data_IF_977205956478
#
_entry.id   IF_977205956478
#
_cell.length_a   1.000
_cell.length_b   1.000
_cell.length_c   1.000
_cell.angle_alpha   90.00
_cell.angle_beta   90.00
_cell.angle_gamma   90.00
#
_symmetry.space_group_name_H-M   'P 1'
#
loop_
_entity.id
_entity.type
_entity.pdbx_description
1 polymer ?
#
# COMPACT_ATOMS: atom_id res chain seq x y z
N UNK A 1 -20.14 -27.11 30.65
CA UNK A 1 -20.42 -26.29 29.88
C UNK A 1 -20.49 -24.81 29.89
N UNK A 2 -19.22 -24.19 29.04
CA UNK A 2 -18.65 -22.99 29.23
C UNK A 2 -18.48 -22.11 27.49
N UNK A 3 -19.28 -21.91 27.58
CA UNK A 3 -18.85 -21.17 25.82
C UNK A 3 -17.62 -20.59 26.21
N UNK A 4 -16.52 -20.50 24.95
CA UNK A 4 -15.08 -19.99 24.68
C UNK A 4 -16.08 -18.84 23.89
N UNK A 5 -15.60 -17.36 24.05
CA UNK A 5 -15.90 -16.23 23.64
C UNK A 5 -14.93 -16.63 22.30
N UNK A 6 -15.12 -16.82 20.60
CA UNK A 6 -14.81 -16.61 19.66
C UNK A 6 -14.27 -15.00 19.48
N UNK A 7 -13.04 -15.24 18.92
CA UNK A 7 -12.57 -14.45 17.94
C UNK A 7 -13.45 -13.82 17.09
N UNK A 8 -14.07 -12.91 16.58
CA UNK A 8 -14.55 -12.46 15.67
C UNK A 8 -12.67 -11.87 15.12
N UNK A 9 -12.83 -12.05 13.74
CA UNK A 9 -13.38 -12.54 12.89
C UNK A 9 -13.77 -11.90 11.59
N UNK A 10 -13.00 -10.78 10.81
CA UNK A 10 -13.37 -10.26 9.52
C UNK A 10 -12.43 -8.54 9.50
N UNK A 11 -11.02 -8.79 9.10
CA UNK A 11 -10.72 -7.77 9.10
C UNK A 11 -11.16 -6.84 8.34
N UNK A 12 -11.99 -6.04 8.80
CA UNK A 12 -12.71 -4.35 8.68
C UNK A 12 -11.46 -3.47 8.57
N UNK A 13 -10.45 -3.54 7.24
CA UNK A 13 -9.61 -2.12 6.83
C UNK A 13 -10.20 -1.03 7.51
N UNK A 14 -9.66 -0.14 8.15
CA UNK A 14 -10.11 0.79 8.90
C UNK A 14 -10.62 1.94 7.86
N UNK A 15 -11.95 2.33 7.82
CA UNK A 15 -12.35 3.45 6.42
C UNK A 15 -12.72 4.77 7.06
N UNK A 16 -11.33 5.62 7.69
CA UNK A 16 -11.70 6.64 8.05
C UNK A 16 -12.28 7.48 7.47
N UNK A 17 -12.16 7.56 6.45
CA UNK A 17 -13.31 8.39 5.47
C UNK A 17 -14.79 8.43 5.31
N UNK A 18 -15.07 7.12 5.53
CA UNK A 18 -16.64 6.71 5.73
C UNK A 18 -16.78 6.86 7.03
N UNK A 19 -16.03 6.39 7.85
CA UNK A 19 -16.68 7.27 9.37
C UNK A 19 -16.65 8.50 9.30
N UNK A 20 -15.89 9.40 8.83
CA UNK A 20 -16.14 10.70 8.47
C UNK A 20 -17.29 11.34 7.88
N UNK A 21 -17.80 10.79 6.89
CA UNK A 21 -18.69 11.07 6.23
C UNK A 21 -19.96 11.62 7.16
N UNK A 22 -20.48 11.08 8.15
CA UNK A 22 -22.04 11.38 9.25
C UNK A 22 -21.57 12.43 10.18
N UNK A 23 -20.19 12.81 10.23
CA UNK A 23 -19.40 14.01 11.10
C UNK A 23 -19.58 15.35 11.07
N UNK A 24 -20.25 16.02 11.53
CA UNK A 24 -19.29 17.16 11.78
C UNK A 24 -18.16 18.05 11.48
N UNK A 25 -18.26 19.13 10.42
CA UNK A 25 -16.45 19.42 10.03
C UNK A 25 -15.88 19.38 10.34
N UNK A 26 -15.61 19.59 12.14
CA UNK A 26 -14.55 19.68 12.88
C UNK A 26 -14.26 18.48 13.23
N UNK A 27 -14.88 17.68 13.56
CA UNK A 27 -15.13 16.37 14.09
C UNK A 27 -14.57 15.17 13.29
N UNK A 28 -15.26 15.59 11.68
CA UNK A 28 -14.50 14.86 10.86
C UNK A 28 -12.90 14.78 10.80
N UNK A 29 -12.75 16.64 10.63
CA UNK A 29 -11.14 16.75 10.11
C UNK A 29 -10.36 16.02 11.41
N UNK A 30 -10.46 16.18 12.47
CA UNK A 30 -9.83 15.33 13.70
C UNK A 30 -10.24 14.47 13.66
N UNK A 31 -10.99 13.18 13.33
CA UNK A 31 -10.79 11.68 13.63
C UNK A 31 -9.63 11.59 12.42
N UNK A 32 -10.36 11.84 11.26
CA UNK A 32 -9.18 11.77 9.94
C UNK A 32 -7.52 11.80 10.30
N UNK A 33 -7.21 13.05 10.90
CA UNK A 33 -5.99 13.58 11.04
C UNK A 33 -5.59 12.27 12.69
N UNK A 34 -5.91 11.93 13.47
CA UNK A 34 -5.83 10.71 14.23
C UNK A 34 -5.81 9.79 13.64
N UNK A 35 -6.50 9.07 13.05
CA UNK A 35 -6.33 7.98 11.57
C UNK A 35 -5.14 8.00 11.04
N UNK A 36 -4.86 9.27 10.31
CA UNK A 36 -3.39 9.43 9.57
C UNK A 36 -2.39 9.22 10.53
N UNK A 37 -2.42 9.60 12.01
CA UNK A 37 -1.27 9.82 12.90
C UNK A 37 -1.07 8.38 12.93
N UNK A 38 -2.47 8.11 13.14
CA UNK A 38 -2.02 6.39 14.24
C UNK A 38 -1.74 5.47 12.65
N UNK A 39 -2.01 5.39 11.60
CA UNK A 39 -1.60 4.63 10.79
C UNK A 39 -0.39 5.11 10.25
N UNK A 40 0.36 6.23 10.41
CA UNK A 40 1.57 6.54 10.11
C UNK A 40 2.53 5.59 10.70
N UNK A 41 2.11 5.74 12.34
CA UNK A 41 3.43 5.04 13.22
C UNK A 41 3.14 3.62 12.85
N UNK A 42 1.78 3.04 12.50
CA UNK A 42 1.79 1.63 12.22
C UNK A 42 2.71 1.32 11.20
N UNK A 43 2.73 2.00 10.12
CA UNK A 43 3.27 1.95 8.87
C UNK A 43 4.86 1.94 9.29
N UNK A 44 5.22 3.36 9.88
CA UNK A 44 6.94 2.97 10.05
C UNK A 44 7.11 2.06 10.89
N UNK A 45 6.23 1.23 11.91
CA UNK A 45 6.33 0.12 12.78
C UNK A 45 6.68 -1.40 11.83
N UNK A 46 5.69 -1.27 11.52
CA UNK A 46 5.68 -2.59 10.33
C UNK A 46 6.67 -2.63 9.42
N UNK A 47 6.81 -1.64 8.39
CA UNK A 47 8.16 -1.53 7.29
C UNK A 47 9.11 -1.91 8.19
N UNK A 48 9.50 -1.17 9.62
CA UNK A 48 10.53 -1.11 10.09
C UNK A 48 11.16 -2.31 10.50
N UNK A 49 10.19 -3.03 11.03
CA UNK A 49 10.29 -4.23 11.32
C UNK A 49 10.78 -5.42 10.24
N UNK A 50 9.93 -5.08 8.99
CA UNK A 50 11.03 -6.10 7.80
C UNK A 50 12.06 -5.14 7.42
N UNK A 51 12.29 -4.49 7.39
CA UNK A 51 13.70 -3.85 6.80
C UNK A 51 14.72 -4.72 8.28
N UNK A 52 14.75 -4.61 9.51
CA UNK A 52 15.41 -4.79 10.54
C UNK A 52 15.34 -6.38 10.51
N UNK A 53 14.29 -7.20 10.03
CA UNK A 53 14.25 -8.94 9.77
C UNK A 53 15.22 -9.20 8.67
N UNK A 54 14.71 -8.47 7.16
CA UNK A 54 15.68 -8.72 6.06
C UNK A 54 17.34 -8.35 6.49
N UNK A 55 18.05 -7.31 6.81
CA UNK A 55 18.95 -7.27 7.53
C UNK A 55 19.75 -7.78 8.73
N UNK A 56 18.71 -8.18 9.65
CA UNK A 56 19.38 -9.90 10.18
C UNK A 56 19.63 -11.04 9.70
N UNK A 57 19.65 -11.01 8.25
CA UNK A 57 19.31 -12.63 7.05
C UNK A 57 20.66 -12.15 5.95
N UNK A 58 21.52 -10.76 6.32
CA UNK A 58 22.36 -10.15 5.81
C UNK A 58 22.03 -9.61 4.29
N UNK A 59 20.48 -9.40 4.04
CA UNK A 59 19.86 -8.55 3.21
C UNK A 59 19.84 -7.22 3.18
N UNK A 60 20.18 -6.63 2.20
CA UNK A 60 20.21 -5.00 2.21
C UNK A 60 18.52 -4.36 1.35
N UNK A 61 18.01 -3.76 2.28
CA UNK A 61 17.00 -3.46 1.28
C UNK A 61 17.27 -1.80 0.68
N UNK A 62 16.72 -1.82 -0.61
CA UNK A 62 17.78 -1.31 -1.64
C UNK A 62 16.79 0.33 -1.82
N UNK A 63 15.28 -0.12 -1.56
CA UNK A 63 14.29 0.47 -2.08
C UNK A 63 12.49 0.12 -1.27
N UNK A 64 11.47 0.79 -1.55
CA UNK A 64 10.32 0.78 -1.59
C UNK A 64 9.37 0.84 -2.52
N UNK A 65 8.94 -0.01 -3.36
CA UNK A 65 8.03 -0.05 -4.37
C UNK A 65 6.96 0.53 -3.65
N UNK A 66 5.65 1.20 -4.28
CA UNK A 66 4.36 1.94 -3.84
C UNK A 66 3.46 1.68 -5.26
N UNK A 67 2.67 1.13 -5.26
CA UNK A 67 1.54 0.95 -6.36
C UNK A 67 0.36 2.03 -6.48
N UNK A 68 0.50 3.57 -6.67
CA UNK A 68 -0.34 4.42 -7.04
C UNK A 68 -1.60 4.35 -7.51
N UNK A 69 -2.71 5.05 -7.29
CA UNK A 69 -3.65 5.04 -7.80
C UNK A 69 -4.09 5.98 -9.48
N UNK A 70 -5.20 5.22 -10.27
CA UNK A 70 -5.00 5.98 -11.67
C UNK A 70 -5.71 7.11 -11.62
N UNK A 71 -6.85 7.42 -10.08
CA UNK A 71 -7.38 8.48 -10.76
C UNK A 71 -7.27 9.84 -10.27
N UNK A 72 -7.95 11.14 -10.58
CA UNK A 72 -7.11 12.50 -10.83
C UNK A 72 -7.32 12.98 -9.61
N UNK A 73 -6.54 13.50 -9.30
CA UNK A 73 -6.45 14.46 -7.87
C UNK A 73 -8.03 14.77 -6.99
N UNK A 74 -7.36 14.65 -5.74
CA UNK A 74 -8.08 14.88 -4.79
C UNK A 74 -8.50 16.18 -4.74
N UNK A 75 -9.36 16.46 -4.45
CA UNK A 75 -10.01 17.89 -3.85
C UNK A 75 -9.44 18.01 -2.42
N UNK A 76 -8.88 19.43 -2.20
CA UNK A 76 -7.78 19.70 -1.21
C UNK A 76 -8.75 19.70 -0.05
N UNK A 77 -10.31 20.01 -0.34
CA UNK A 77 -11.76 20.13 1.10
C UNK A 77 -12.01 19.18 1.31
N UNK A 78 -11.60 18.67 2.52
CA UNK A 78 -12.07 17.23 3.15
C UNK A 78 -13.93 17.07 2.85
N UNK A 79 -14.30 18.03 2.89
CA UNK A 79 -16.64 18.12 3.02
C UNK A 79 -16.93 18.02 1.23
N UNK A 80 -15.60 18.56 0.56
CA UNK A 80 -15.86 18.47 -0.87
C UNK A 80 -15.52 16.12 -1.10
N UNK A 81 -14.61 15.81 -0.44
CA UNK A 81 -14.38 14.45 -0.70
C UNK A 81 -15.33 13.91 0.26
N UNK A 82 -15.81 13.87 1.23
CA UNK A 82 -17.34 13.52 2.31
C UNK A 82 -18.58 13.33 1.58
N UNK A 83 -18.32 14.59 0.51
CA UNK A 83 -19.62 14.41 -0.58
C UNK A 83 -19.90 13.26 -1.15
N UNK A 84 -19.12 12.53 -1.82
CA UNK A 84 -19.15 11.60 -2.71
C UNK A 84 -18.66 10.69 -2.37
N UNK A 85 -19.65 9.19 -1.76
CA UNK A 85 -19.10 8.12 -2.01
C UNK A 85 -17.48 7.76 -2.76
N UNK A 86 -17.56 7.76 -3.96
CA UNK A 86 -16.61 7.83 -5.28
C UNK A 86 -15.34 8.42 -4.67
N UNK A 87 -15.66 9.64 -4.14
CA UNK A 87 -13.99 9.97 -3.91
C UNK A 87 -13.73 9.88 -2.31
N UNK A 88 -14.49 8.80 -1.40
CA UNK A 88 -14.03 8.97 -0.21
C UNK A 88 -13.36 7.03 -0.50
N UNK A 89 -13.63 6.83 -1.36
CA UNK A 89 -12.50 5.91 -1.66
C UNK A 89 -11.64 6.12 -2.30
N UNK A 90 -11.25 6.90 -3.10
CA UNK A 90 -10.41 7.45 -3.58
C UNK A 90 -9.31 7.92 -2.59
N UNK A 91 -9.85 8.99 -1.59
CA UNK A 91 -9.22 9.58 -0.50
C UNK A 91 -8.72 8.34 0.37
N UNK A 92 -9.19 7.29 0.89
CA UNK A 92 -9.10 6.16 1.57
C UNK A 92 -7.72 5.70 0.96
N UNK A 93 -7.69 4.86 -0.51
CA UNK A 93 -6.28 4.39 -1.41
C UNK A 93 -5.96 5.76 -1.21
N UNK A 94 -6.04 6.80 -1.58
CA UNK A 94 -4.62 8.06 -1.52
C UNK A 94 -3.86 8.09 0.36
N UNK A 95 -4.82 7.87 1.16
CA UNK A 95 -4.19 7.63 2.62
C UNK A 95 -3.49 6.77 2.68
N UNK A 96 -4.11 5.15 2.94
CA UNK A 96 -2.99 4.29 2.46
C UNK A 96 -1.71 4.06 1.87
N UNK A 97 -1.67 4.80 0.59
CA UNK A 97 -0.38 4.30 -0.30
C UNK A 97 0.45 5.77 0.31
N UNK A 98 -0.44 7.10 0.76
CA UNK A 98 0.95 7.93 1.65
C UNK A 98 1.83 7.56 2.80
N UNK A 99 0.80 6.81 3.93
CA UNK A 99 1.90 6.57 5.09
C UNK A 99 2.53 5.87 4.54
N UNK A 100 2.19 4.36 3.64
CA UNK A 100 3.48 3.42 3.41
C UNK A 100 4.72 4.61 2.60
N UNK A 101 4.48 5.13 1.44
CA UNK A 101 5.40 6.27 1.28
C UNK A 101 6.52 7.09 2.13
N UNK A 102 5.36 7.97 3.14
CA UNK A 102 6.25 8.53 4.03
C UNK A 102 7.13 7.57 5.15
N UNK A 103 6.55 5.90 5.61
CA UNK A 103 7.29 5.39 6.00
C UNK A 103 8.82 5.10 5.36
N UNK A 104 8.42 4.71 4.19
CA UNK A 104 9.59 3.83 3.00
C UNK A 104 10.81 5.61 3.46
N UNK A 105 10.23 6.59 3.22
CA UNK A 105 10.82 8.24 3.31
C UNK A 105 11.76 7.85 4.48
N UNK A 106 10.84 7.56 5.60
CA UNK A 106 11.16 7.93 7.27
C UNK A 106 12.39 6.96 7.62
N UNK A 107 12.27 5.61 6.97
CA UNK A 107 13.83 4.75 7.06
C UNK A 107 14.38 5.01 5.80
N UNK A 108 14.36 6.03 5.08
CA UNK A 108 15.33 6.57 4.59
C UNK A 108 15.69 5.23 2.90
N UNK A 109 14.52 4.90 2.85
CA UNK A 109 14.50 4.23 1.43
C UNK A 109 14.18 5.13 0.61
N UNK A 110 14.19 4.64 -0.80
CA UNK A 110 14.17 5.54 -2.12
C UNK A 110 12.97 4.93 -1.95
N UNK A 111 11.67 5.23 -2.20
CA UNK A 111 10.25 5.09 -2.67
C UNK A 111 10.17 5.25 -4.00
N UNK A 112 9.85 4.48 -4.83
CA UNK A 112 9.37 4.60 -6.41
C UNK A 112 7.66 3.99 -6.43
N UNK A 113 7.09 5.36 -6.63
CA UNK A 113 5.50 5.27 -7.02
C UNK A 113 5.13 4.79 -8.55
N UNK A 114 4.85 3.87 -8.95
CA UNK A 114 4.22 3.20 -10.13
C UNK A 114 2.98 3.33 -10.18
N UNK A 115 2.17 4.02 -10.98
CA UNK A 115 0.78 3.75 -11.49
C UNK A 115 0.46 2.13 -11.51
N UNK A 116 -0.65 1.60 -10.99
CA UNK A 116 -0.68 -0.04 -11.14
C UNK A 116 -1.07 0.04 -12.79
N UNK A 117 -1.54 0.60 -13.49
CA UNK A 117 -1.49 0.08 -14.74
C UNK A 117 -0.61 0.70 -15.32
N UNK A 118 0.48 0.64 -15.67
CA UNK A 118 1.90 1.08 -16.05
C UNK A 118 2.93 0.42 -15.16
N UNK A 119 2.51 -0.44 -14.36
CA UNK A 119 3.68 -1.27 -13.71
C UNK A 119 4.27 -2.36 -14.47
N UNK A 120 3.15 -2.75 -15.49
CA UNK A 120 4.12 -4.12 -16.14
C UNK A 120 5.08 -3.64 -16.99
N UNK A 121 4.56 -2.40 -17.70
CA UNK A 121 5.66 -1.83 -18.89
C UNK A 121 6.84 -1.22 -18.15
N UNK A 122 6.48 -0.24 -16.94
CA UNK A 122 8.00 0.06 -16.25
C UNK A 122 8.67 -0.85 -15.48
N UNK A 123 8.33 -1.89 -15.30
CA UNK A 123 8.78 -3.33 -15.27
C UNK A 123 9.33 -3.35 -16.67
N UNK A 124 9.01 -3.92 -17.78
CA UNK A 124 9.60 -4.44 -18.86
C UNK A 124 10.61 -3.32 -19.43
N UNK A 125 10.92 -2.30 -19.25
CA UNK A 125 11.90 -0.90 -19.60
C UNK A 125 12.85 -1.36 -18.59
N UNK A 126 12.40 -1.06 -17.46
CA UNK A 126 13.62 -1.59 -16.33
C UNK A 126 14.36 -2.35 -16.36
N UNK A 127 14.10 -3.97 -16.51
CA UNK A 127 14.65 -4.76 -16.48
C UNK A 127 15.13 -5.42 -17.97
N UNK A 128 14.55 -4.66 -19.01
CA UNK A 128 14.76 -4.90 -20.49
C UNK A 128 13.99 -6.34 -21.13
N UNK A 129 13.30 -7.12 -20.21
CA UNK A 129 12.80 -8.38 -20.17
C UNK A 129 10.79 -7.85 -21.10
N UNK A 130 10.87 -8.50 -22.24
CA UNK A 130 9.43 -8.56 -22.88
C UNK A 130 8.14 -9.30 -21.37
N UNK A 131 6.91 -7.86 -21.42
CA UNK A 131 6.69 -8.02 -20.20
C UNK A 131 5.21 -9.47 -19.79
N UNK A 132 5.14 -9.96 -21.25
CA UNK A 132 4.49 -11.84 -21.12
C UNK A 132 5.36 -12.62 -20.23
N UNK A 133 7.33 -12.29 -20.56
CA UNK A 133 7.81 -12.56 -19.77
C UNK A 133 7.63 -12.39 -18.39
N UNK A 134 7.62 -11.56 -18.12
CA UNK A 134 7.83 -11.09 -16.58
C UNK A 134 6.32 -11.55 -15.91
N UNK A 135 5.20 -11.59 -16.46
CA UNK A 135 4.15 -12.31 -16.10
C UNK A 135 4.20 -13.63 -16.10
N UNK A 136 4.86 -14.29 -17.03
CA UNK A 136 5.14 -16.27 -16.91
C UNK A 136 5.75 -16.39 -15.52
N UNK A 137 7.20 -15.24 -15.32
CA UNK A 137 8.21 -15.37 -14.33
C UNK A 137 7.29 -15.36 -13.07
N UNK A 138 6.71 -14.16 -12.44
CA UNK A 138 5.92 -14.01 -11.11
C UNK A 138 4.64 -14.83 -11.28
N UNK A 139 4.13 -15.29 -12.06
CA UNK A 139 3.07 -16.76 -12.21
C UNK A 139 3.98 -17.80 -11.55
N UNK A 140 5.00 -17.99 -11.90
CA UNK A 140 5.55 -19.50 -11.39
C UNK A 140 6.38 -19.28 -10.21
N UNK A 141 6.51 -17.96 -9.91
CA UNK A 141 6.75 -17.63 -8.51
C UNK A 141 5.60 -17.99 -7.68
N UNK A 142 4.28 -17.62 -7.95
CA UNK A 142 3.25 -18.48 -7.12
C UNK A 142 2.89 -19.29 -6.82
N UNK A 143 3.48 -20.47 -8.00
CA UNK A 143 2.92 -21.94 -8.28
C UNK A 143 4.16 -22.06 -7.13
N UNK A 144 5.69 -21.87 -6.77
CA UNK A 144 6.59 -22.42 -5.81
C UNK A 144 6.67 -21.79 -4.49
N UNK A 145 5.69 -20.69 -4.05
CA UNK A 145 5.58 -19.87 -2.99
C UNK A 145 4.34 -20.22 -2.42
N UNK A 146 3.36 -20.48 -2.84
CA UNK A 146 1.90 -21.16 -2.94
C UNK A 146 1.25 -19.72 -1.86
N UNK A 147 0.00 -20.06 -1.84
CA UNK A 147 -1.06 -18.66 -1.27
C UNK A 147 -0.66 -18.23 -0.04
N UNK A 148 -0.90 -16.72 -0.25
CA UNK A 148 -1.41 -16.27 -0.77
C UNK A 148 -0.74 -15.66 -1.99
N UNK A 149 -0.95 -15.43 -3.38
CA UNK A 149 -0.44 -15.12 -4.28
C UNK A 149 -1.84 -14.75 -5.96
N UNK A 150 -2.43 -13.55 -5.39
CA UNK A 150 -3.51 -12.81 -6.01
C UNK A 150 -2.59 -11.59 -6.76
N UNK A 151 -3.89 -11.07 -6.94
CA UNK A 151 -3.27 -9.33 -8.31
C UNK A 151 -2.21 -9.01 -7.42
N UNK A 152 -2.32 -8.26 -5.85
CA UNK A 152 -1.71 -7.60 -4.90
C UNK A 152 -0.16 -8.29 -4.81
N UNK A 153 0.16 -9.66 -4.99
CA UNK A 153 1.51 -10.14 -4.60
C UNK A 153 2.19 -9.54 -5.36
N UNK A 154 1.23 -10.76 -6.84
CA UNK A 154 1.95 -10.05 -8.56
C UNK A 154 2.36 -8.55 -8.45
N UNK A 155 1.72 -7.80 -8.63
CA UNK A 155 1.73 -6.29 -8.67
C UNK A 155 2.92 -6.02 -8.00
N UNK A 156 3.38 -6.10 -7.36
CA UNK A 156 4.07 -6.00 -5.44
C UNK A 156 5.53 -6.71 -6.04
N UNK A 157 5.93 -7.75 -6.63
CA UNK A 157 6.88 -8.25 -7.19
C UNK A 157 7.04 -7.79 -8.45
N UNK A 158 6.14 -7.05 -9.48
CA UNK A 158 6.71 -6.21 -10.78
C UNK A 158 7.28 -5.53 -10.18
N UNK A 159 6.53 -4.29 -9.20
CA UNK A 159 7.23 -3.02 -8.93
C UNK A 159 8.66 -3.38 -7.94
N UNK A 160 8.71 -4.21 -7.16
CA UNK A 160 10.01 -4.54 -6.82
C UNK A 160 10.91 -4.87 -7.64
N UNK A 161 11.08 -5.19 -8.45
CA UNK A 161 11.68 -5.37 -9.97
C UNK A 161 12.30 -3.71 -10.69
N UNK A 162 11.26 -3.19 -10.73
CA UNK A 162 11.48 -2.01 -11.11
C UNK A 162 12.58 -1.01 -9.90
N UNK A 163 12.31 -1.61 -8.96
CA UNK A 163 13.11 -1.12 -8.07
C UNK A 163 14.17 -1.08 -7.71
N UNK A 164 14.42 -2.45 -8.21
CA UNK A 164 15.82 -3.48 -7.59
C UNK A 164 17.01 -3.14 -9.23
N UNK A 165 15.87 -2.86 -10.47
CA UNK A 165 16.74 -2.57 -11.25
C UNK A 165 17.07 -0.78 -11.72
N UNK A 166 16.73 -0.14 -10.83
CA UNK A 166 17.58 0.98 -10.47
C UNK A 166 18.07 1.76 -9.40
N UNK A 167 18.97 0.48 -8.35
CA UNK A 167 20.18 0.75 -7.80
C UNK A 167 21.41 -0.09 -8.14
#
# INVERSE_FOLDING_TARGET
MGRARGAGGAGHVAQPYHEAEDKKPREAERLLARCIDSSRALARAGLGAVVKELGARDQRVVGCGVLLGSGRALPEDVHKILASHALIHAAEGEMYRDVLVRAGEHLSLRVTGVRERDVLVRASEATGRPGAELQRRVAEMGRSLGPPWRQDEKLATLVAWVVLAAD
#
